data_IF_166573879334
#
_entry.id   IF_166573879334
#
_cell.length_a   1.000
_cell.length_b   1.000
_cell.length_c   1.000
_cell.angle_alpha   90.00
_cell.angle_beta   90.00
_cell.angle_gamma   90.00
#
_symmetry.space_group_name_H-M   'P 1'
#
loop_
_entity.id
_entity.type
_entity.pdbx_description
1 polymer ?
#
# COMPACT_ATOMS: atom_id res chain seq x y z
N UNK A 1 -6.68 0.48 8.80
CA UNK A 1 -7.61 2.06 8.87
C UNK A 1 -7.22 1.19 6.98
N UNK A 2 -8.65 1.51 6.23
CA UNK A 2 -8.90 1.18 5.08
C UNK A 2 -7.87 2.20 3.88
N UNK A 3 -7.42 1.94 3.17
CA UNK A 3 -6.66 3.28 2.44
C UNK A 3 -7.36 3.03 1.08
N UNK A 4 -7.84 2.33 0.74
CA UNK A 4 -8.18 2.00 -1.06
C UNK A 4 -9.39 1.33 -1.02
N UNK A 5 -10.08 1.47 -2.50
CA UNK A 5 -11.24 0.65 -2.76
C UNK A 5 -11.37 0.78 -4.09
N UNK A 6 -11.29 -0.75 -4.80
CA UNK A 6 -11.46 -0.38 -6.44
C UNK A 6 -12.56 -2.14 -7.00
N UNK A 7 -12.80 -1.86 -8.14
CA UNK A 7 -13.72 -2.89 -8.53
C UNK A 7 -12.92 -4.08 -9.82
N UNK A 8 -13.34 -5.07 -9.46
CA UNK A 8 -12.11 -6.00 -10.56
C UNK A 8 -11.82 -5.12 -11.99
N UNK A 9 -10.64 -5.07 -12.68
CA UNK A 9 -10.22 -4.79 -13.40
C UNK A 9 -10.12 -2.66 -13.64
N UNK A 10 -10.26 -2.50 -12.03
CA UNK A 10 -9.73 -1.27 -11.86
C UNK A 10 -8.13 -0.94 -11.35
N UNK A 11 -7.46 0.25 -11.54
CA UNK A 11 -6.54 0.53 -11.09
C UNK A 11 -6.46 1.01 -9.79
N UNK A 12 -6.16 0.80 -8.38
CA UNK A 12 -6.09 1.04 -7.19
C UNK A 12 -5.10 1.81 -6.73
N UNK A 13 -5.03 3.25 -7.04
CA UNK A 13 -3.92 4.13 -7.13
C UNK A 13 -3.90 4.57 -5.31
N UNK A 14 -2.74 4.25 -4.61
CA UNK A 14 -2.56 4.81 -3.34
C UNK A 14 -1.10 5.41 -3.39
N UNK A 15 -1.46 6.71 -2.56
CA UNK A 15 -0.56 7.48 -2.74
C UNK A 15 0.57 7.16 -1.19
N UNK A 16 1.87 7.07 -1.39
CA UNK A 16 2.82 7.06 -0.49
C UNK A 16 2.61 8.17 0.50
N UNK A 17 2.30 9.48 0.09
CA UNK A 17 2.38 10.31 1.15
C UNK A 17 1.13 10.43 2.04
N UNK A 18 0.35 9.78 1.71
CA UNK A 18 -1.36 9.70 2.56
C UNK A 18 -0.71 8.70 3.52
N UNK A 19 -0.30 7.45 2.92
CA UNK A 19 0.30 6.43 4.17
C UNK A 19 1.37 6.88 4.76
N UNK A 20 2.56 7.51 4.58
CA UNK A 20 3.12 8.21 5.68
C UNK A 20 3.07 9.29 6.62
N UNK A 21 1.94 10.18 6.25
CA UNK A 21 1.38 10.69 6.88
C UNK A 21 0.19 10.17 7.96
N UNK A 22 -0.35 9.10 7.43
CA UNK A 22 -1.06 8.54 8.65
C UNK A 22 0.08 7.65 9.66
N UNK A 23 1.08 7.10 9.25
CA UNK A 23 2.01 6.26 9.86
C UNK A 23 2.64 7.00 10.74
N UNK A 24 3.27 8.44 10.54
CA UNK A 24 3.65 9.79 11.73
C UNK A 24 2.39 10.29 12.39
N UNK A 25 1.46 10.27 11.87
CA UNK A 25 0.26 10.95 12.50
C UNK A 25 0.06 9.56 14.16
N UNK A 26 -0.13 8.28 13.74
CA UNK A 26 0.04 7.22 14.74
C UNK A 26 0.82 7.25 15.67
N UNK A 27 2.19 7.51 15.27
CA UNK A 27 3.75 7.05 15.88
C UNK A 27 3.94 5.77 15.63
N UNK A 28 3.61 5.53 14.52
CA UNK A 28 3.59 4.31 14.21
C UNK A 28 5.15 3.56 14.06
N UNK A 29 5.64 2.50 14.68
CA UNK A 29 7.13 2.03 14.48
C UNK A 29 7.50 1.35 13.29
N UNK A 30 6.46 1.40 12.51
CA UNK A 30 5.83 0.53 11.14
C UNK A 30 4.34 0.36 10.99
N UNK A 31 4.53 -0.17 8.95
CA UNK A 31 3.62 -0.35 8.27
C UNK A 31 3.64 -1.56 7.86
N UNK A 32 2.26 -1.87 7.99
CA UNK A 32 2.17 -3.80 7.00
C UNK A 32 1.28 -2.64 6.28
N UNK A 33 1.50 -3.52 4.74
CA UNK A 33 0.03 -3.07 4.11
C UNK A 33 -0.42 -5.09 3.35
N UNK A 34 -1.73 -4.70 3.25
CA UNK A 34 -2.17 -5.96 2.47
C UNK A 34 -3.55 -5.44 1.78
N UNK A 35 -3.52 -6.36 0.68
CA UNK A 35 -4.63 -6.02 -0.76
C UNK A 35 -4.98 -7.40 -0.94
N UNK A 36 -5.96 -7.00 -1.53
CA UNK A 36 -6.87 -8.74 -1.71
C UNK A 36 -7.54 -8.44 -3.81
N UNK A 37 -7.69 -9.57 -3.82
CA UNK A 37 -8.18 -9.21 -5.33
C UNK A 37 -9.40 -10.30 -5.26
N UNK A 38 -10.34 -9.53 -6.19
CA UNK A 38 -11.68 -10.62 -5.62
C UNK A 38 -12.17 -11.61 -6.78
N UNK A 39 -11.14 -12.04 -7.15
CA UNK A 39 -10.99 -13.33 -7.93
C UNK A 39 -10.72 -14.22 -6.90
N UNK A 40 -10.01 -14.24 -5.64
CA UNK A 40 -9.41 -14.89 -4.82
C UNK A 40 -7.98 -15.36 -4.36
N UNK A 41 -7.70 -15.42 -5.76
CA UNK A 41 -6.14 -15.74 -6.39
C UNK A 41 -5.25 -14.79 -5.27
N UNK A 42 -4.30 -15.23 -4.63
CA UNK A 42 -2.99 -14.48 -3.69
C UNK A 42 -2.06 -14.35 -4.61
N UNK A 43 -1.72 -14.24 -5.79
CA UNK A 43 -0.53 -14.05 -6.89
C UNK A 43 -0.49 -12.63 -6.85
N UNK A 44 0.78 -12.08 -6.58
CA UNK A 44 0.80 -10.54 -6.99
C UNK A 44 1.31 -10.80 -7.77
N UNK A 45 0.35 -9.36 -8.51
CA UNK A 45 0.99 -8.86 -9.90
C UNK A 45 1.74 -8.09 -10.12
N UNK A 46 2.36 -8.01 -11.10
CA UNK A 46 3.70 -7.13 -11.30
C UNK A 46 3.60 -5.68 -10.38
N UNK A 47 2.58 -4.82 -10.48
CA UNK A 47 2.21 -3.74 -9.94
C UNK A 47 2.23 -3.52 -8.33
N UNK A 48 1.58 -5.12 -7.99
CA UNK A 48 1.53 -5.02 -6.39
C UNK A 48 2.87 -5.43 -5.97
N UNK A 49 3.86 -5.82 -6.68
CA UNK A 49 5.60 -6.15 -6.04
C UNK A 49 6.25 -4.57 -6.18
N UNK A 50 5.56 -3.69 -7.32
CA UNK A 50 6.77 -2.80 -7.56
C UNK A 50 5.88 -1.64 -7.07
N UNK A 51 4.75 -1.42 -6.60
CA UNK A 51 3.97 -0.78 -5.39
C UNK A 51 4.52 -1.00 -4.19
N UNK A 52 4.65 -2.64 -3.46
CA UNK A 52 5.25 -2.66 -1.76
C UNK A 52 6.88 -2.07 -1.85
N UNK A 53 7.54 -1.98 -3.23
CA UNK A 53 8.60 -1.74 -3.59
C UNK A 53 9.03 -0.74 -3.43
N UNK A 54 8.18 0.66 -3.95
CA UNK A 54 8.27 1.44 -3.92
C UNK A 54 7.78 2.62 -2.34
N UNK A 55 6.60 2.22 -1.69
CA UNK A 55 5.79 2.20 -0.56
C UNK A 55 7.45 2.20 0.52
N UNK A 56 8.17 1.00 0.62
CA UNK A 56 8.95 0.64 1.11
C UNK A 56 10.70 1.26 1.39
N UNK A 57 10.77 1.65 0.08
CA UNK A 57 11.84 2.68 -0.40
C UNK A 57 11.33 4.25 -0.08
N UNK A 58 10.45 4.73 0.13
CA UNK A 58 9.31 5.86 0.74
C UNK A 58 9.36 6.12 1.78
N UNK A 59 9.22 4.99 2.70
CA UNK A 59 8.78 5.13 4.23
C UNK A 59 10.42 5.70 4.79
N UNK A 60 11.26 4.47 3.80
CA UNK A 60 12.53 4.26 4.55
C UNK A 60 13.22 5.94 5.13
N UNK A 61 13.26 6.64 4.04
CA UNK A 61 13.36 8.26 4.23
C UNK A 61 13.00 9.02 5.26
N UNK A 62 11.66 8.07 6.08
CA UNK A 62 10.93 8.79 7.10
C UNK A 62 11.69 8.72 8.70
N UNK A 63 13.07 8.94 8.98
CA UNK A 63 14.08 9.39 9.96
C UNK A 63 14.13 10.61 10.61
#
# INVERSE_FOLDING_TARGET
MKICSGTFGSLVAISIRTVAVDALAFGAHGVIIAHNHPSGDATPSALDMAFTRALAAGLRTLE
#
